data_IF_605273139728
#
_entry.id   IF_605273139728
#
_cell.length_a   1.000
_cell.length_b   1.000
_cell.length_c   1.000
_cell.angle_alpha   90.00
_cell.angle_beta   90.00
_cell.angle_gamma   90.00
#
_symmetry.space_group_name_H-M   'P 1'
#
loop_
_entity.id
_entity.type
_entity.pdbx_description
1 polymer ?
#
# COMPACT_ATOMS: atom_id res chain seq x y z
N UNK A 1 -5.33 6.60 -24.75
CA UNK A 1 -6.00 5.11 -23.68
C UNK A 1 -4.53 4.80 -23.34
N UNK A 2 -4.26 5.36 -21.85
CA UNK A 2 -5.02 5.41 -20.76
C UNK A 2 -3.96 6.89 -19.42
N UNK A 3 -5.13 7.47 -19.50
CA UNK A 3 -4.43 8.30 -17.77
C UNK A 3 -5.44 7.97 -16.42
N UNK A 4 -4.76 6.28 -16.14
CA UNK A 4 -4.86 6.26 -15.29
C UNK A 4 -3.92 6.31 -14.67
N UNK A 5 -3.55 7.82 -13.46
CA UNK A 5 -2.75 8.12 -13.09
C UNK A 5 -1.75 7.15 -12.30
N UNK A 6 -0.42 7.06 -12.58
CA UNK A 6 0.59 6.80 -11.46
C UNK A 6 1.37 7.86 -10.62
N UNK A 7 1.16 7.55 -9.12
CA UNK A 7 1.30 8.85 -8.39
C UNK A 7 2.83 7.44 -8.38
N UNK A 8 3.49 8.03 -8.39
CA UNK A 8 5.40 7.72 -7.38
C UNK A 8 5.27 9.08 -6.99
N UNK A 9 5.86 8.13 -5.62
CA UNK A 9 6.42 8.93 -4.32
C UNK A 9 7.85 8.87 -4.27
N UNK A 10 8.45 9.98 -3.84
CA UNK A 10 9.99 9.81 -3.64
C UNK A 10 9.92 10.45 -2.49
N UNK A 11 10.64 10.11 -1.33
CA UNK A 11 10.16 10.75 -0.02
C UNK A 11 11.45 10.85 0.60
N UNK A 12 11.77 12.05 1.85
CA UNK A 12 12.82 11.69 2.10
C UNK A 12 12.12 11.54 3.80
N UNK A 13 11.14 11.06 3.96
CA UNK A 13 10.18 10.57 5.43
C UNK A 13 9.99 8.88 5.63
N UNK A 14 9.96 8.80 6.20
CA UNK A 14 10.34 7.09 6.68
C UNK A 14 8.85 6.51 7.49
N UNK A 15 7.89 7.49 7.31
CA UNK A 15 6.44 7.26 7.64
C UNK A 15 5.20 7.21 6.78
N UNK A 16 4.35 6.44 6.63
CA UNK A 16 2.76 6.79 5.93
C UNK A 16 1.91 7.33 6.72
N UNK A 17 1.55 8.28 6.70
CA UNK A 17 0.06 8.26 8.05
C UNK A 17 -1.29 8.04 7.56
N UNK A 18 -1.99 8.06 8.47
CA UNK A 18 -3.58 7.62 8.22
C UNK A 18 -3.61 8.49 7.30
N UNK A 19 -4.78 8.11 6.29
CA UNK A 19 -5.16 8.42 5.04
C UNK A 19 -4.58 9.15 4.28
N UNK A 20 -3.04 8.84 4.37
CA UNK A 20 -1.69 9.76 3.36
C UNK A 20 -3.25 10.26 2.19
N UNK A 21 -3.65 8.99 1.31
CA UNK A 21 -4.05 9.16 -0.29
C UNK A 21 -4.94 9.67 -0.14
N UNK A 22 -6.33 10.03 0.99
CA UNK A 22 -7.39 9.75 0.42
C UNK A 22 -8.24 10.20 -0.34
N UNK A 23 -7.53 11.89 -1.00
CA UNK A 23 -7.82 12.35 -2.00
C UNK A 23 -7.62 11.59 -3.51
N UNK A 24 -6.95 10.30 -3.42
CA UNK A 24 -6.81 9.84 -4.53
C UNK A 24 -7.75 9.00 -5.31
N UNK A 25 -9.13 9.32 -5.34
CA UNK A 25 -9.76 8.57 -5.19
C UNK A 25 -10.45 7.47 -6.50
N UNK A 26 -9.61 8.00 -7.44
CA UNK A 26 -9.34 7.63 -9.17
C UNK A 26 -8.16 6.67 -9.00
N UNK A 27 -7.21 6.78 -8.25
CA UNK A 27 -5.89 6.15 -8.43
C UNK A 27 -5.84 4.97 -7.98
N UNK A 28 -5.44 4.29 -9.69
CA UNK A 28 -5.27 2.51 -10.06
C UNK A 28 -3.49 2.48 -9.80
N UNK A 29 -2.92 3.03 -9.60
CA UNK A 29 -1.61 2.80 -9.47
C UNK A 29 -0.90 3.58 -8.35
N UNK A 30 -0.05 2.65 -7.24
CA UNK A 30 0.75 3.92 -6.58
C UNK A 30 1.79 3.20 -6.16
N UNK A 31 3.13 3.60 -6.49
CA UNK A 31 4.75 3.24 -6.22
C UNK A 31 5.24 3.81 -5.16
N UNK A 32 5.24 3.18 -4.23
CA UNK A 32 6.09 3.60 -2.94
C UNK A 32 7.44 2.54 -2.99
N UNK A 33 8.05 1.68 -3.66
CA UNK A 33 9.12 1.70 -3.88
C UNK A 33 10.35 2.34 -3.99
N UNK A 34 11.69 1.48 -2.97
CA UNK A 34 12.57 2.09 -3.21
C UNK A 34 12.85 3.13 -2.37
N UNK A 35 12.29 3.64 -1.23
CA UNK A 35 12.15 4.64 -0.47
C UNK A 35 12.91 4.36 1.09
N UNK A 36 12.64 4.64 2.18
CA UNK A 36 13.19 4.62 3.34
C UNK A 36 12.12 4.53 4.25
N UNK A 37 10.54 3.97 3.82
CA UNK A 37 9.76 3.68 4.96
C UNK A 37 9.75 2.88 6.18
N UNK A 38 9.73 3.05 7.03
CA UNK A 38 9.61 1.69 8.08
C UNK A 38 8.37 1.92 9.25
N UNK A 39 7.01 2.76 8.83
CA UNK A 39 6.30 2.47 9.36
C UNK A 39 5.30 2.98 8.93
N UNK A 40 3.85 2.18 8.71
CA UNK A 40 3.02 2.64 7.77
C UNK A 40 1.59 1.91 8.78
N UNK A 41 1.23 3.74 9.07
CA UNK A 41 0.14 3.86 9.88
C UNK A 41 -1.36 3.18 9.92
N UNK A 42 -1.92 2.50 10.37
CA UNK A 42 -3.42 1.85 10.06
C UNK A 42 -4.29 2.60 9.02
N UNK A 43 -5.14 2.29 8.11
CA UNK A 43 -5.63 3.14 7.35
C UNK A 43 -4.93 3.89 6.44
N UNK A 44 -3.99 4.08 6.62
CA UNK A 44 -2.82 4.58 5.55
C UNK A 44 -3.26 4.56 4.15
N UNK A 45 -3.74 3.85 3.47
CA UNK A 45 -4.43 3.41 2.28
C UNK A 45 -5.76 3.52 2.28
N UNK A 46 -6.82 3.65 3.24
CA UNK A 46 -7.92 3.85 3.13
C UNK A 46 -8.59 4.93 2.07
N UNK A 47 -9.57 4.92 1.34
CA UNK A 47 -9.84 5.98 0.57
C UNK A 47 -9.71 5.30 -1.01
N UNK A 48 -8.86 4.97 -1.35
CA UNK A 48 -8.42 4.06 -2.23
C UNK A 48 -9.15 2.79 -2.72
N UNK A 49 -10.06 3.10 -3.11
CA UNK A 49 -11.05 1.62 -3.41
C UNK A 49 -10.94 1.14 -4.83
N UNK A 50 -10.60 1.81 -5.65
CA UNK A 50 -10.36 1.47 -7.16
C UNK A 50 -8.41 1.54 -7.37
N UNK A 51 -7.60 1.64 -6.18
CA UNK A 51 -6.21 1.13 -6.35
C UNK A 51 -5.97 -0.25 -6.73
N UNK A 52 -5.25 -0.55 -8.07
CA UNK A 52 -5.51 -2.01 -8.54
C UNK A 52 -3.68 -2.37 -7.92
N UNK A 53 -2.61 -1.56 -8.27
CA UNK A 53 -1.05 -1.78 -7.93
C UNK A 53 -1.00 -1.09 -6.52
N UNK A 54 -0.41 -2.04 -5.36
CA UNK A 54 0.49 -1.19 -5.01
C UNK A 54 1.69 -1.88 -4.60
N UNK A 55 2.99 -0.59 -4.86
CA UNK A 55 4.22 -1.47 -4.85
C UNK A 55 4.77 -0.39 -3.64
N UNK A 56 5.20 -1.73 -2.90
CA UNK A 56 5.87 -1.11 -1.11
C UNK A 56 7.09 -1.90 -1.02
N UNK A 57 7.75 -2.74 -2.01
CA UNK A 57 9.37 -3.02 -2.49
C UNK A 57 9.80 -2.67 -1.73
N UNK A 58 11.53 -2.64 -1.47
CA UNK A 58 12.65 -2.06 -0.86
C UNK A 58 12.52 -1.00 -0.58
N UNK A 59 11.62 -1.28 1.08
CA UNK A 59 11.53 -0.04 2.09
C UNK A 59 11.96 -1.25 3.54
N UNK A 60 12.01 -0.30 4.70
CA UNK A 60 12.79 -0.79 5.77
C UNK A 60 11.50 -1.28 6.91
N UNK A 61 10.05 -1.61 5.71
CA UNK A 61 8.93 -1.85 7.17
C UNK A 61 9.66 -3.09 7.70
N UNK A 62 9.03 -3.33 9.25
CA UNK A 62 8.87 -4.40 10.00
C UNK A 62 7.82 -5.21 10.41
N UNK A 63 7.04 -4.45 10.46
CA UNK A 63 5.66 -4.67 10.95
C UNK A 63 4.56 -4.20 9.98
N UNK A 64 3.29 -4.40 9.89
CA UNK A 64 2.10 -4.46 9.32
C UNK A 64 0.94 -4.57 10.88
N UNK A 65 0.29 -3.88 10.49
CA UNK A 65 -1.45 -4.20 10.87
C UNK A 65 -2.02 -4.52 10.10
N UNK A 66 -3.47 -5.24 10.62
CA UNK A 66 -4.53 -6.00 10.01
C UNK A 66 -5.15 -4.71 9.34
N UNK A 67 -4.89 -3.53 9.49
CA UNK A 67 -5.81 -2.44 9.41
C UNK A 67 -5.02 -1.93 7.98
N UNK A 68 -3.76 -2.03 7.72
CA UNK A 68 -2.81 -1.33 6.75
C UNK A 68 -3.86 -1.83 5.72
N UNK A 69 -3.87 -2.31 4.90
CA UNK A 69 -4.71 -2.76 3.74
C UNK A 69 -6.28 -2.60 3.76
N UNK A 70 -6.47 -1.86 4.66
CA UNK A 70 -8.00 -1.93 4.68
C UNK A 70 -8.55 -1.16 3.60
N UNK A 71 -9.74 -1.65 3.42
CA UNK A 71 -10.83 -0.42 2.40
C UNK A 71 -10.04 -0.94 0.93
N UNK A 72 -9.08 -1.71 0.29
CA UNK A 72 -7.82 -1.94 -0.71
C UNK A 72 -9.09 -2.81 -1.85
N UNK A 73 -10.49 -2.86 -2.13
CA UNK A 73 -11.15 -3.64 -2.41
C UNK A 73 -11.00 -3.89 -4.28
N UNK A 74 -10.23 -3.12 -4.43
CA UNK A 74 -9.82 -3.46 -6.03
C UNK A 74 -8.26 -3.95 -6.11
N UNK A 75 -7.67 -4.31 -5.21
CA UNK A 75 -6.41 -4.21 -5.19
C UNK A 75 -6.29 -5.90 -5.59
N UNK A 76 -5.46 -5.58 -6.86
CA UNK A 76 -4.87 -7.13 -7.57
C UNK A 76 -3.47 -7.50 -7.26
N UNK A 77 -2.79 -6.46 -7.11
CA UNK A 77 -1.30 -6.63 -7.26
C UNK A 77 -0.43 -5.85 -6.14
N UNK A 78 -0.11 -6.87 -5.58
CA UNK A 78 0.51 -6.27 -3.86
C UNK A 78 1.79 -6.79 -3.83
N UNK A 79 2.90 -6.07 -3.51
CA UNK A 79 4.28 -6.34 -3.47
C UNK A 79 4.97 -5.19 -1.96
N UNK A 80 5.49 -6.38 -1.45
CA UNK A 80 6.34 -6.02 -0.43
C UNK A 80 7.21 -6.66 -0.01
N UNK A 81 8.08 -6.98 -1.40
CA UNK A 81 9.28 -7.62 -1.06
C UNK A 81 10.78 -6.94 -0.66
N UNK A 82 11.68 -7.09 -0.25
CA UNK A 82 12.73 -6.83 0.11
C UNK A 82 12.63 -5.75 1.27
N UNK A 83 11.37 -6.32 2.20
CA UNK A 83 11.10 -5.52 3.67
C UNK A 83 11.83 -6.05 5.06
N UNK A 84 11.97 -6.09 6.16
CA UNK A 84 11.97 -6.25 7.03
C UNK A 84 10.67 -6.79 7.77
N UNK A 85 10.08 -7.34 6.96
CA UNK A 85 8.80 -8.44 7.49
C UNK A 85 8.93 -9.47 8.31
N UNK A 86 8.82 -9.62 9.95
CA UNK A 86 8.79 -10.55 10.56
C UNK A 86 7.37 -11.61 10.77
N UNK A 87 6.77 -11.11 10.49
CA UNK A 87 5.56 -11.77 10.92
C UNK A 87 4.50 -10.93 10.27
N UNK A 88 3.21 -11.18 9.69
CA UNK A 88 1.99 -10.60 9.19
C UNK A 88 1.12 -11.45 9.85
N UNK A 89 0.11 -9.86 10.46
CA UNK A 89 -0.77 -10.24 11.20
C UNK A 89 -1.67 -11.30 10.54
N UNK A 90 -2.62 -11.86 11.32
CA UNK A 90 -3.91 -12.82 10.76
C UNK A 90 -4.86 -11.65 10.47
N UNK A 91 -5.55 -11.96 9.20
CA UNK A 91 -6.40 -11.09 8.18
C UNK A 91 -6.05 -9.80 7.70
N UNK A 92 -4.80 -9.90 7.64
CA UNK A 92 -3.78 -8.17 7.12
C UNK A 92 -5.21 -8.65 5.44
N UNK A 93 -4.85 -9.82 4.95
CA UNK A 93 -5.30 -9.67 3.52
C UNK A 93 -6.92 -9.64 3.55
N UNK A 94 -7.88 -9.60 4.91
CA UNK A 94 -9.17 -9.73 4.55
C UNK A 94 -9.91 -9.21 3.30
N UNK A 95 -9.47 -8.19 3.66
CA UNK A 95 -10.43 -6.83 2.46
C UNK A 95 -9.94 -6.84 1.23
N UNK A 96 -9.31 -7.87 0.93
CA UNK A 96 -8.17 -8.09 -0.54
C UNK A 96 -9.06 -8.95 -1.50
N UNK A 97 -10.18 -8.41 -1.94
CA UNK A 97 -11.05 -9.84 -2.29
C UNK A 97 -10.69 -10.36 -3.49
N UNK A 98 -9.83 -8.94 -4.31
CA UNK A 98 -9.58 -9.33 -5.33
C UNK A 98 -7.77 -9.71 -5.88
N UNK A 99 -7.44 -10.12 -4.93
CA UNK A 99 -5.84 -10.13 -4.64
C UNK A 99 -5.52 -11.32 -5.31
N UNK A 100 -4.68 -11.42 -7.04
CA UNK A 100 -4.18 -12.11 -7.44
C UNK A 100 -3.17 -12.48 -6.91
N UNK A 101 -2.14 -11.22 -7.29
CA UNK A 101 -0.51 -11.10 -7.26
C UNK A 101 0.08 -10.43 -5.57
N UNK A 102 1.18 -11.33 -5.06
CA UNK A 102 1.51 -10.69 -3.55
C UNK A 102 2.99 -11.17 -3.95
#
# INVERSE_FOLDING_TARGET
MFLSCRTLVKAKFSRISEYAFAHLLALQFLLLNSNTFSVIQNDAFNGLSHLQYLFIENNNIQSLSKYTFRGLRSLNHLSLGNNNLLVLPRDIFRDLHVLTHL
#
